data_IF_084891922193
#
_entry.id   IF_084891922193
#
_cell.length_a   1.000
_cell.length_b   1.000
_cell.length_c   1.000
_cell.angle_alpha   90.00
_cell.angle_beta   90.00
_cell.angle_gamma   90.00
#
_symmetry.space_group_name_H-M   'P 1'
#
loop_
_entity.id
_entity.type
_entity.pdbx_description
1 polymer ?
#
# COMPACT_ATOMS: atom_id res chain seq x y z
N UNK A 1 36.32 43.35 -31.98
CA UNK A 1 35.47 44.63 -31.16
C UNK A 1 36.10 45.92 -31.57
N UNK A 2 35.37 47.05 -32.60
CA UNK A 2 36.01 47.76 -33.29
C UNK A 2 36.87 48.87 -31.95
N UNK A 3 37.61 48.84 -31.45
CA UNK A 3 38.16 50.06 -30.46
C UNK A 3 38.39 50.93 -31.08
N UNK A 4 38.49 52.57 -30.49
CA UNK A 4 38.89 53.78 -30.77
C UNK A 4 40.31 53.25 -30.72
N UNK A 5 40.96 53.56 -32.16
CA UNK A 5 42.36 53.88 -32.82
C UNK A 5 43.12 54.98 -32.47
N UNK A 6 43.66 55.37 -31.08
CA UNK A 6 43.77 56.50 -31.02
C UNK A 6 43.16 57.48 -29.73
N UNK A 7 43.75 58.80 -29.57
CA UNK A 7 42.71 60.00 -29.00
C UNK A 7 41.72 60.33 -30.04
N UNK A 8 40.67 60.80 -29.10
CA UNK A 8 39.21 61.29 -29.90
C UNK A 8 39.55 62.60 -30.12
N UNK A 9 40.21 63.61 -30.21
CA UNK A 9 40.47 64.78 -30.55
C UNK A 9 42.26 65.15 -31.63
N UNK A 10 42.38 63.67 -31.46
CA UNK A 10 44.01 63.16 -32.60
C UNK A 10 42.88 62.97 -34.47
N UNK A 11 43.96 63.59 -35.21
CA UNK A 11 43.62 63.18 -36.56
C UNK A 11 43.86 61.88 -36.77
N UNK A 12 44.28 60.96 -36.21
CA UNK A 12 44.07 59.45 -36.30
C UNK A 12 43.55 58.81 -35.52
N UNK A 13 42.19 59.56 -34.98
CA UNK A 13 40.88 58.83 -34.19
C UNK A 13 40.03 57.83 -35.27
N UNK A 14 40.06 56.80 -35.41
CA UNK A 14 39.12 55.78 -36.32
C UNK A 14 38.16 54.91 -35.49
N UNK A 15 36.68 54.94 -35.81
CA UNK A 15 35.92 53.72 -35.06
C UNK A 15 34.40 54.79 -34.95
N UNK A 16 33.60 54.03 -34.14
CA UNK A 16 32.33 54.93 -34.43
C UNK A 16 32.00 54.78 -32.98
N UNK A 17 31.86 56.10 -32.75
CA UNK A 17 31.06 56.86 -31.58
C UNK A 17 30.17 56.10 -30.77
N UNK A 18 29.04 56.20 -31.84
CA UNK A 18 28.29 55.68 -31.17
C UNK A 18 28.26 54.56 -30.64
N UNK A 19 28.74 53.44 -30.85
CA UNK A 19 29.18 52.20 -30.57
C UNK A 19 29.59 52.29 -28.86
N UNK A 20 30.36 53.17 -28.10
CA UNK A 20 30.74 53.12 -27.36
C UNK A 20 30.29 54.13 -26.01
N UNK A 21 29.91 55.04 -26.90
CA UNK A 21 28.63 55.66 -25.77
C UNK A 21 27.62 55.94 -25.93
N UNK A 22 26.68 56.22 -25.54
CA UNK A 22 24.99 55.99 -25.28
C UNK A 22 25.19 57.89 -25.09
N UNK A 23 24.30 58.41 -26.16
CA UNK A 23 23.84 60.01 -25.58
C UNK A 23 22.36 60.21 -24.53
N UNK A 24 22.29 60.56 -23.66
CA UNK A 24 21.25 60.43 -23.04
C UNK A 24 20.95 61.99 -22.42
N UNK A 25 19.58 62.08 -22.10
CA UNK A 25 19.63 63.57 -21.07
C UNK A 25 18.52 63.06 -20.20
N UNK A 26 19.39 63.45 -18.83
CA UNK A 26 18.89 63.35 -17.69
C UNK A 26 18.82 64.36 -17.14
N UNK A 27 17.73 64.97 -16.10
CA UNK A 27 17.49 65.83 -15.48
C UNK A 27 17.85 67.32 -16.50
N UNK A 28 17.35 67.08 -17.44
CA UNK A 28 17.61 68.30 -18.07
C UNK A 28 19.30 68.45 -19.07
N UNK A 29 19.94 67.81 -18.48
CA UNK A 29 21.52 68.05 -19.02
C UNK A 29 21.32 67.05 -20.05
N UNK A 30 22.38 67.31 -21.33
CA UNK A 30 22.87 66.01 -22.22
C UNK A 30 24.26 65.80 -21.77
N UNK A 31 24.10 64.06 -21.49
CA UNK A 31 24.91 63.36 -20.95
C UNK A 31 25.43 62.71 -21.76
N UNK A 32 26.91 62.47 -22.05
CA UNK A 32 27.54 60.84 -22.47
C UNK A 32 27.86 59.73 -21.00
N UNK A 33 27.52 58.79 -21.59
CA UNK A 33 27.97 57.59 -20.54
C UNK A 33 27.94 55.99 -21.01
N UNK A 34 28.74 55.96 -20.69
CA UNK A 34 29.77 54.66 -21.59
C UNK A 34 28.02 54.01 -21.66
N UNK A 35 28.12 53.03 -22.69
CA UNK A 35 26.99 52.60 -23.48
C UNK A 35 26.49 51.18 -22.11
N UNK A 36 25.44 50.81 -21.13
CA UNK A 36 25.24 49.76 -20.65
C UNK A 36 25.50 48.88 -21.03
N UNK A 37 26.32 47.69 -20.61
CA UNK A 37 26.00 46.66 -20.92
C UNK A 37 25.45 45.75 -19.80
N UNK A 38 24.31 45.15 -20.00
CA UNK A 38 23.10 44.68 -19.43
C UNK A 38 24.23 43.24 -18.88
N UNK A 39 24.64 43.05 -17.66
CA UNK A 39 25.53 42.19 -17.14
C UNK A 39 24.41 40.90 -16.59
N UNK A 40 24.40 39.88 -17.81
CA UNK A 40 23.38 38.64 -17.33
C UNK A 40 23.55 38.18 -15.30
N UNK A 41 22.70 38.90 -14.64
CA UNK A 41 22.99 38.63 -13.25
C UNK A 41 22.68 37.09 -12.94
N UNK A 42 22.85 35.75 -13.67
CA UNK A 42 22.38 34.35 -13.80
C UNK A 42 21.57 34.30 -11.99
N UNK A 43 20.15 34.71 -12.23
CA UNK A 43 19.72 34.34 -10.82
C UNK A 43 19.25 32.96 -10.89
N UNK A 44 18.99 32.08 -9.93
CA UNK A 44 18.66 30.55 -9.71
C UNK A 44 17.22 30.92 -11.06
N UNK A 45 16.47 31.53 -10.60
CA UNK A 45 15.27 31.50 -11.60
C UNK A 45 15.61 31.87 -13.14
N UNK A 46 16.29 32.72 -13.37
CA UNK A 46 16.97 33.00 -14.94
C UNK A 46 17.49 31.57 -15.42
N UNK A 47 18.40 30.90 -14.48
CA UNK A 47 18.72 29.88 -15.01
C UNK A 47 17.75 28.62 -14.95
N UNK A 48 16.87 28.46 -14.28
CA UNK A 48 15.71 27.77 -14.23
C UNK A 48 15.12 27.99 -15.57
N UNK A 49 14.64 28.83 -15.97
CA UNK A 49 13.68 29.29 -17.14
C UNK A 49 14.11 29.15 -18.22
N UNK A 50 15.93 29.58 -18.28
CA UNK A 50 16.45 28.75 -19.14
C UNK A 50 16.31 27.50 -19.86
N UNK A 51 16.79 26.79 -18.68
CA UNK A 51 17.05 25.29 -18.86
C UNK A 51 15.46 24.53 -19.16
N UNK A 52 14.19 25.23 -18.87
CA UNK A 52 13.37 24.79 -19.44
C UNK A 52 12.69 25.25 -20.79
N UNK A 53 13.27 26.46 -21.26
CA UNK A 53 13.50 27.11 -22.85
C UNK A 53 14.13 25.77 -23.61
N UNK A 54 15.34 25.67 -23.33
CA UNK A 54 15.76 24.47 -23.88
C UNK A 54 15.67 23.29 -23.95
N UNK A 55 14.91 22.62 -22.31
CA UNK A 55 13.97 21.42 -22.83
C UNK A 55 12.60 21.71 -24.35
N UNK A 56 12.17 22.60 -24.20
CA UNK A 56 11.12 22.81 -24.79
C UNK A 56 11.69 22.92 -26.49
N UNK A 57 12.69 23.38 -26.40
CA UNK A 57 13.47 23.08 -27.59
C UNK A 57 14.24 22.11 -28.78
N UNK A 58 14.59 21.13 -27.39
CA UNK A 58 14.88 20.01 -27.61
C UNK A 58 13.70 18.82 -28.32
N UNK A 59 12.66 19.30 -27.53
CA UNK A 59 11.41 18.38 -27.73
C UNK A 59 10.62 18.49 -29.16
N UNK A 60 10.82 20.06 -29.53
CA UNK A 60 10.48 20.28 -31.20
C UNK A 60 11.41 19.78 -31.83
N UNK A 61 12.46 19.89 -31.62
CA UNK A 61 13.60 18.70 -32.61
C UNK A 61 12.86 17.36 -32.80
N UNK A 62 12.75 16.69 -31.76
CA UNK A 62 12.40 15.08 -31.59
C UNK A 62 10.99 15.16 -32.01
N UNK A 63 10.18 16.33 -32.40
CA UNK A 63 9.15 15.51 -33.24
C UNK A 63 8.71 15.69 -34.39
N UNK A 64 8.13 14.49 -34.98
CA UNK A 64 8.04 14.55 -36.48
C UNK A 64 7.46 15.55 -37.42
N UNK A 65 7.70 15.45 -38.65
CA UNK A 65 7.22 16.07 -39.30
C UNK A 65 5.40 16.57 -39.36
N UNK A 66 5.06 15.19 -39.29
CA UNK A 66 3.59 15.04 -39.01
C UNK A 66 2.99 15.47 -38.21
N UNK A 67 3.96 15.47 -36.76
CA UNK A 67 2.91 16.06 -35.76
C UNK A 67 3.73 17.49 -35.66
N UNK A 68 4.49 18.19 -36.32
CA UNK A 68 4.79 19.78 -36.42
C UNK A 68 3.95 20.11 -36.91
N UNK A 69 3.57 19.23 -38.19
CA UNK A 69 2.17 19.71 -38.98
C UNK A 69 1.10 20.24 -38.91
N UNK A 70 1.05 19.36 -37.66
CA UNK A 70 -0.29 19.76 -36.68
C UNK A 70 -0.21 20.64 -35.81
N UNK A 71 0.61 21.14 -35.25
CA UNK A 71 1.10 22.14 -34.48
C UNK A 71 0.95 23.59 -34.90
N UNK A 72 1.15 23.45 -36.62
CA UNK A 72 1.41 24.61 -37.41
C UNK A 72 -0.89 24.73 -37.52
N UNK A 73 -1.47 23.80 -37.90
CA UNK A 73 -2.40 23.57 -38.42
C UNK A 73 -3.32 24.72 -36.82
N UNK A 74 -2.92 24.05 -35.60
CA UNK A 74 -3.58 24.72 -34.66
C UNK A 74 -3.26 25.74 -34.28
N UNK A 75 -1.93 26.60 -34.27
CA UNK A 75 -1.80 27.80 -34.12
C UNK A 75 -2.14 28.93 -35.58
N UNK A 76 -2.57 28.51 -36.50
CA UNK A 76 -2.97 29.01 -37.74
C UNK A 76 -4.27 29.76 -37.43
N UNK A 77 -4.86 29.32 -36.67
CA UNK A 77 -5.85 30.14 -36.11
C UNK A 77 -5.83 31.69 -34.93
N UNK A 78 -4.79 31.59 -34.68
CA UNK A 78 -4.09 32.09 -33.23
C UNK A 78 -3.05 32.95 -33.65
N UNK A 79 -2.77 32.93 -35.37
CA UNK A 79 -1.97 34.12 -36.27
C UNK A 79 -0.33 33.73 -35.32
N UNK A 80 -0.20 32.55 -35.26
CA UNK A 80 1.08 32.31 -34.56
C UNK A 80 2.13 30.95 -35.30
N UNK A 81 3.06 31.07 -35.64
CA UNK A 81 3.79 29.61 -35.71
C UNK A 81 3.41 28.67 -34.94
N UNK A 82 3.62 27.13 -35.35
CA UNK A 82 3.32 26.17 -34.95
C UNK A 82 4.46 26.16 -33.82
N UNK A 83 5.77 26.20 -34.06
CA UNK A 83 6.91 26.70 -33.09
C UNK A 83 6.34 27.44 -31.73
N UNK A 84 6.43 28.83 -32.04
CA UNK A 84 5.69 29.80 -31.17
C UNK A 84 4.57 29.29 -30.25
N UNK A 85 3.50 28.58 -30.96
CA UNK A 85 2.61 27.85 -30.13
C UNK A 85 3.00 26.79 -29.25
N UNK A 86 3.36 26.47 -30.04
CA UNK A 86 3.53 24.65 -29.30
C UNK A 86 4.82 25.19 -27.97
N UNK A 87 5.94 26.46 -27.80
CA UNK A 87 6.58 27.00 -26.51
C UNK A 87 5.79 27.66 -25.60
N UNK A 88 5.30 28.50 -26.58
CA UNK A 88 3.72 29.06 -25.45
C UNK A 88 3.35 27.66 -24.35
N UNK A 89 2.78 26.62 -25.07
CA UNK A 89 2.07 25.16 -24.36
C UNK A 89 3.10 25.08 -23.49
N UNK A 90 4.74 24.76 -23.83
CA UNK A 90 5.29 23.95 -22.61
C UNK A 90 5.63 25.30 -21.84
N UNK A 91 5.47 26.06 -22.21
CA UNK A 91 6.16 27.31 -20.66
C UNK A 91 4.90 28.60 -19.75
N UNK A 92 3.81 27.74 -19.72
CA UNK A 92 2.85 27.72 -19.41
C UNK A 92 2.64 27.33 -18.39
N UNK A 93 2.17 27.14 -16.37
CA UNK A 93 2.14 26.52 -15.75
C UNK A 93 1.83 25.00 -16.33
N UNK A 94 2.67 23.83 -16.87
CA UNK A 94 2.67 23.12 -17.85
C UNK A 94 1.41 22.33 -17.21
N UNK A 95 0.31 22.42 -18.91
CA UNK A 95 -0.78 21.59 -18.61
C UNK A 95 -0.99 20.24 -18.70
N UNK A 96 -0.64 19.66 -18.00
CA UNK A 96 0.38 18.10 -17.23
C UNK A 96 0.13 17.41 -18.95
N UNK A 97 0.52 17.74 -19.65
CA UNK A 97 0.71 16.76 -20.89
C UNK A 97 2.08 15.77 -20.62
N UNK A 98 2.74 16.07 -20.12
CA UNK A 98 3.67 14.94 -19.55
C UNK A 98 4.65 15.51 -18.34
N UNK A 99 5.02 14.37 -17.67
CA UNK A 99 5.97 14.68 -16.68
C UNK A 99 7.76 14.24 -17.48
N UNK A 100 8.60 15.50 -16.76
CA UNK A 100 9.65 15.47 -17.69
C UNK A 100 10.73 13.88 -17.68
N UNK A 101 11.38 13.81 -18.32
CA UNK A 101 12.46 12.59 -18.51
C UNK A 101 13.18 12.17 -17.31
N UNK A 102 13.69 13.57 -16.77
CA UNK A 102 14.37 13.59 -15.25
C UNK A 102 13.41 13.75 -14.06
N UNK A 103 11.93 13.39 -14.27
CA UNK A 103 11.39 13.05 -13.33
C UNK A 103 11.27 14.23 -12.61
N UNK A 104 10.22 14.52 -11.78
CA UNK A 104 9.29 15.52 -11.00
C UNK A 104 8.85 15.22 -9.56
N UNK A 105 8.05 16.45 -9.01
CA UNK A 105 7.22 15.73 -7.99
C UNK A 105 5.96 16.33 -8.49
N UNK A 106 5.13 14.98 -8.04
CA UNK A 106 3.34 15.69 -8.84
C UNK A 106 2.99 15.25 -7.49
N UNK A 107 2.00 16.60 -7.80
CA UNK A 107 1.32 17.18 -6.49
C UNK A 107 -0.17 16.88 -6.77
N UNK A 108 -1.31 15.84 -6.13
CA UNK A 108 -2.41 15.30 -6.09
C UNK A 108 -2.18 14.08 -6.29
N UNK A 109 -3.43 13.45 -6.95
CA UNK A 109 -4.34 12.04 -7.22
C UNK A 109 -3.75 11.77 -8.82
N UNK A 110 -3.21 10.65 -9.30
CA UNK A 110 -2.91 10.53 -10.30
C UNK A 110 -3.99 9.08 -10.60
N UNK A 111 -5.02 9.58 -11.69
CA UNK A 111 -5.79 8.52 -12.16
C UNK A 111 -5.24 7.71 -13.40
N UNK A 112 -4.73 6.18 -13.68
CA UNK A 112 -4.25 5.79 -14.44
C UNK A 112 -5.34 5.34 -15.60
N UNK A 113 -6.32 5.34 -15.08
CA UNK A 113 -7.74 4.78 -15.97
C UNK A 113 -7.50 3.10 -16.08
N UNK A 114 -7.33 2.50 -17.34
CA UNK A 114 -6.82 1.14 -17.28
C UNK A 114 -5.45 1.44 -17.99
N UNK A 115 -4.45 2.23 -17.98
CA UNK A 115 -2.91 2.01 -18.24
C UNK A 115 -2.18 1.62 -17.43
N UNK A 116 -1.03 0.11 -17.88
CA UNK A 116 -0.13 0.13 -17.43
C UNK A 116 1.12 0.82 -16.75
N UNK A 117 1.49 0.52 -15.30
CA UNK A 117 2.85 1.05 -15.12
C UNK A 117 3.92 -0.36 -15.01
N UNK A 118 4.94 0.31 -16.29
CA UNK A 118 5.85 -1.09 -16.76
C UNK A 118 7.13 -0.50 -16.07
N UNK A 119 8.08 -1.32 -16.40
CA UNK A 119 9.58 -1.99 -15.91
C UNK A 119 10.00 -1.00 -14.67
N UNK A 120 8.66 -1.01 -13.21
CA UNK A 120 8.83 -0.88 -11.82
C UNK A 120 10.39 -2.08 -11.29
N UNK A 121 11.37 -1.63 -10.31
CA UNK A 121 12.41 -2.57 -9.98
C UNK A 121 11.30 -2.83 -8.63
N UNK A 122 12.33 -3.54 -8.03
CA UNK A 122 11.98 -4.27 -6.59
C UNK A 122 11.78 -3.58 -5.76
N UNK A 123 10.74 -2.88 -4.75
CA UNK A 123 11.23 -2.57 -3.71
C UNK A 123 12.22 -1.87 -2.63
N UNK A 124 12.85 -1.66 -2.46
CA UNK A 124 13.98 -1.01 -1.41
C UNK A 124 13.45 -0.94 -0.40
N UNK A 125 12.49 0.23 -0.73
CA UNK A 125 11.99 1.09 0.36
C UNK A 125 10.22 1.07 0.85
N UNK A 126 9.95 0.74 2.21
CA UNK A 126 8.36 0.94 2.33
C UNK A 126 7.79 1.82 2.07
N UNK A 127 7.94 2.83 1.35
CA UNK A 127 7.00 3.78 0.39
C UNK A 127 7.07 4.06 -1.35
N UNK A 128 7.97 2.84 -1.52
CA UNK A 128 7.82 2.92 -3.06
C UNK A 128 6.76 2.06 -3.24
N UNK A 129 6.57 2.01 -4.90
CA UNK A 129 5.64 0.88 -5.34
C UNK A 129 5.93 -0.23 -5.55
N UNK A 130 5.55 -1.46 -5.32
CA UNK A 130 6.02 -2.90 -5.19
C UNK A 130 5.47 -2.98 -6.59
N UNK A 131 5.76 -4.12 -7.22
CA UNK A 131 5.36 -4.91 -8.79
C UNK A 131 4.65 -5.48 -8.10
N UNK A 132 3.49 -6.20 -8.92
CA UNK A 132 2.60 -7.35 -8.58
C UNK A 132 3.01 -8.72 -8.17
N UNK A 133 4.38 -9.00 -9.04
CA UNK A 133 5.00 -10.25 -8.99
C UNK A 133 5.52 -10.25 -7.25
N UNK A 134 6.08 -9.11 -7.00
CA UNK A 134 6.64 -8.87 -5.43
C UNK A 134 5.52 -8.70 -4.46
N UNK A 135 4.51 -8.08 -4.67
CA UNK A 135 3.39 -8.70 -3.78
C UNK A 135 2.80 -10.01 -4.03
N UNK A 136 2.89 -10.64 -4.88
CA UNK A 136 2.47 -11.79 -4.62
C UNK A 136 3.20 -12.93 -3.90
N UNK A 137 4.84 -12.34 -4.32
CA UNK A 137 5.41 -13.60 -3.17
C UNK A 137 5.88 -13.16 -2.02
N UNK A 138 5.58 -12.26 -1.56
CA UNK A 138 5.95 -11.81 0.26
C UNK A 138 5.09 -10.79 0.94
N UNK A 139 3.69 -10.76 0.13
CA UNK A 139 2.43 -10.20 0.58
C UNK A 139 1.59 -11.39 1.39
N UNK A 140 1.99 -12.49 0.55
CA UNK A 140 1.18 -13.84 1.27
C UNK A 140 2.15 -14.91 1.71
N UNK A 141 2.25 -14.26 3.22
CA UNK A 141 3.18 -15.65 3.73
C UNK A 141 1.82 -16.53 4.24
N UNK A 142 1.64 -17.39 3.50
CA UNK A 142 0.90 -18.52 3.88
C UNK A 142 1.17 -19.10 5.52
N UNK A 143 -0.25 -18.61 6.03
CA UNK A 143 -0.80 -18.68 7.49
C UNK A 143 0.23 -20.02 7.68
N UNK A 144 -0.01 -21.16 7.39
CA UNK A 144 1.42 -22.43 6.94
C UNK A 144 1.92 -22.07 7.43
N UNK A 145 2.79 -21.41 7.15
CA UNK A 145 4.69 -21.03 7.35
C UNK A 145 4.95 -21.30 8.94
N UNK A 146 3.81 -20.49 9.84
CA UNK A 146 4.06 -19.92 11.27
C UNK A 146 3.27 -21.44 12.03
N UNK A 147 2.98 -22.35 11.31
CA UNK A 147 2.75 -23.66 11.79
C UNK A 147 3.41 -24.78 12.17
N UNK A 148 4.08 -24.15 13.73
CA UNK A 148 4.80 -25.26 14.64
C UNK A 148 4.50 -26.64 14.80
N UNK A 149 4.62 -28.15 14.46
CA UNK A 149 4.17 -28.78 15.31
C UNK A 149 3.99 -28.46 16.36
N UNK A 150 3.43 -28.60 17.58
CA UNK A 150 2.32 -28.44 18.44
C UNK A 150 2.38 -27.08 18.90
N UNK A 151 2.13 -26.04 17.84
CA UNK A 151 1.62 -24.69 18.14
C UNK A 151 0.73 -24.37 18.43
N UNK A 152 -0.24 -23.98 19.12
CA UNK A 152 -1.37 -23.59 20.23
C UNK A 152 -2.31 -22.92 18.98
N UNK A 153 -1.79 -22.90 17.12
CA UNK A 153 -2.28 -21.88 16.41
C UNK A 153 -3.72 -22.81 15.94
N UNK A 154 -4.56 -22.37 15.67
CA UNK A 154 -6.13 -22.87 15.22
C UNK A 154 -6.61 -24.64 15.59
N UNK A 155 -7.49 -24.28 16.28
CA UNK A 155 -8.21 -25.48 16.59
C UNK A 155 -7.84 -26.66 16.07
N UNK A 156 -7.30 -27.57 16.58
CA UNK A 156 -6.32 -28.98 16.46
C UNK A 156 -7.33 -30.04 15.65
N UNK A 157 -7.89 -29.57 14.45
CA UNK A 157 -8.41 -30.33 13.39
C UNK A 157 -8.33 -31.81 13.64
N UNK A 158 -7.21 -32.27 13.78
CA UNK A 158 -6.79 -33.69 14.01
C UNK A 158 -7.10 -33.94 15.15
N UNK A 159 -6.76 -33.42 16.22
CA UNK A 159 -7.15 -33.85 17.73
C UNK A 159 -9.01 -33.68 18.14
N UNK A 160 -9.76 -32.83 16.90
CA UNK A 160 -11.42 -32.67 17.08
C UNK A 160 -11.94 -33.79 15.74
N UNK A 161 -10.90 -34.21 14.64
CA UNK A 161 -11.05 -35.28 13.70
C UNK A 161 -10.66 -36.90 14.70
N UNK A 162 -9.93 -36.95 15.65
CA UNK A 162 -9.75 -38.20 16.30
C UNK A 162 -10.38 -38.06 17.28
N UNK A 163 -10.77 -37.31 18.13
CA UNK A 163 -12.14 -37.11 18.94
C UNK A 163 -13.57 -37.57 18.55
N UNK A 164 -13.46 -37.17 16.75
CA UNK A 164 -15.04 -37.62 16.74
C UNK A 164 -15.06 -38.67 15.74
N UNK A 165 -13.67 -39.05 15.90
CA UNK A 165 -13.68 -40.45 15.01
C UNK A 165 -13.77 -41.67 15.64
N UNK A 166 -13.87 -41.72 16.98
CA UNK A 166 -14.23 -41.97 18.44
C UNK A 166 -15.59 -42.39 18.34
N UNK A 167 -16.27 -41.41 17.52
CA UNK A 167 -17.48 -41.59 17.94
C UNK A 167 -18.23 -42.67 17.42
N UNK A 168 -17.62 -43.96 16.98
CA UNK A 168 -18.10 -45.00 16.07
C UNK A 168 -18.84 -45.65 17.45
N UNK A 169 -19.70 -45.82 18.09
CA UNK A 169 -21.21 -46.73 18.82
C UNK A 169 -20.15 -47.53 19.94
N UNK A 170 -18.86 -47.74 20.13
CA UNK A 170 -18.77 -48.65 21.07
C UNK A 170 -17.69 -48.42 22.10
N UNK A 171 -17.57 -46.45 22.46
CA UNK A 171 -16.93 -45.80 23.26
C UNK A 171 -18.31 -44.95 24.04
N UNK A 172 -17.72 -44.64 25.61
CA UNK A 172 -18.39 -43.78 26.10
C UNK A 172 -17.35 -42.59 26.50
N UNK A 173 -18.10 -41.47 26.48
CA UNK A 173 -17.78 -39.74 26.23
C UNK A 173 -17.54 -39.30 27.72
N UNK A 174 -16.53 -39.37 28.40
CA UNK A 174 -16.76 -38.78 29.99
C UNK A 174 -15.08 -37.71 29.97
N UNK A 175 -15.60 -36.95 31.02
CA UNK A 175 -14.37 -35.70 31.33
C UNK A 175 -12.86 -36.10 31.76
N UNK A 176 -11.65 -35.87 31.14
CA UNK A 176 -10.61 -36.45 31.51
C UNK A 176 -10.27 -35.39 32.84
N UNK A 177 -8.97 -35.54 33.53
CA UNK A 177 -8.84 -34.34 34.57
C UNK A 177 -8.63 -33.04 34.36
N UNK A 178 -8.73 -32.65 32.78
CA UNK A 178 -8.31 -31.51 32.33
C UNK A 178 -9.71 -31.18 32.22
N UNK A 179 -10.72 -31.43 32.34
CA UNK A 179 -12.25 -30.95 31.86
C UNK A 179 -12.48 -31.57 30.24
N UNK A 180 -11.48 -32.40 29.68
CA UNK A 180 -11.51 -32.31 28.29
C UNK A 180 -12.81 -33.38 27.79
N UNK A 181 -13.60 -33.50 26.72
CA UNK A 181 -14.54 -34.93 26.60
C UNK A 181 -13.19 -35.99 25.89
N UNK A 182 -13.20 -37.00 26.64
CA UNK A 182 -12.31 -38.30 26.02
C UNK A 182 -13.19 -39.60 26.07
N UNK A 183 -12.91 -40.41 24.84
CA UNK A 183 -13.47 -41.73 24.52
C UNK A 183 -12.44 -42.75 25.75
N UNK A 184 -13.90 -43.50 26.59
CA UNK A 184 -13.34 -44.27 27.40
C UNK A 184 -13.90 -46.02 26.74
N UNK A 185 -13.12 -46.91 27.25
CA UNK A 185 -14.03 -48.17 27.22
C UNK A 185 -15.33 -48.11 27.60
N UNK A 186 -15.95 -48.79 27.00
CA UNK A 186 -17.67 -49.49 27.99
C UNK A 186 -17.20 -50.60 28.84
N UNK A 187 -17.12 -50.23 30.19
CA UNK A 187 -17.51 -51.52 30.99
C UNK A 187 -17.90 -52.99 30.52
N UNK A 188 -17.20 -53.69 30.37
CA UNK A 188 -17.29 -55.10 30.31
C UNK A 188 -18.98 -55.44 30.10
N UNK A 189 -19.30 -56.71 28.94
CA UNK A 189 -20.66 -56.51 29.10
C UNK A 189 -20.83 -57.58 30.17
N UNK A 190 -21.89 -57.05 31.08
CA UNK A 190 -21.93 -57.59 32.22
C UNK A 190 -22.22 -56.68 33.86
N UNK A 191 -21.13 -55.56 33.87
CA UNK A 191 -21.37 -54.54 34.56
C UNK A 191 -22.66 -53.03 34.48
N UNK A 192 -23.38 -53.48 33.86
CA UNK A 192 -25.05 -53.27 34.04
C UNK A 192 -25.32 -53.75 35.41
N UNK A 193 -25.61 -52.71 35.86
CA UNK A 193 -26.86 -52.59 37.48
C UNK A 193 -27.59 -53.88 37.45
N UNK A 194 -26.72 -55.11 37.93
CA UNK A 194 -27.49 -56.34 37.97
C UNK A 194 -28.52 -56.01 39.10
N UNK A 195 -29.64 -55.59 38.89
CA UNK A 195 -30.69 -55.76 40.02
C UNK A 195 -30.65 -57.39 40.60
N UNK A 196 -30.37 -57.85 41.71
CA UNK A 196 -30.25 -59.40 41.90
C UNK A 196 -31.65 -59.35 42.10
N UNK A 197 -32.17 -58.60 42.84
CA UNK A 197 -33.94 -59.15 43.04
C UNK A 197 -34.76 -57.92 43.44
N UNK A 198 -35.63 -57.84 42.69
CA UNK A 198 -36.97 -56.92 42.54
C UNK A 198 -37.71 -56.58 43.76
N UNK A 199 -37.85 -55.80 44.92
CA UNK A 199 -38.73 -55.63 46.02
C UNK A 199 -39.77 -55.05 45.62
N UNK A 200 -41.41 -55.09 45.52
CA UNK A 200 -41.76 -54.02 45.11
C UNK A 200 -42.31 -53.90 46.74
N UNK A 201 -42.26 -52.35 47.01
CA UNK A 201 -42.82 -52.05 48.28
C UNK A 201 -44.46 -51.74 47.77
N UNK A 202 -45.04 -51.99 48.65
CA UNK A 202 -46.83 -52.71 48.69
C UNK A 202 -46.96 -51.35 49.92
N UNK A 203 -46.34 -50.67 50.45
CA UNK A 203 -46.91 -49.62 51.46
C UNK A 203 -46.25 -48.99 52.23
N UNK A 204 -46.54 -47.31 51.69
CA UNK A 204 -45.61 -45.88 52.48
C UNK A 204 -44.01 -45.58 51.77
N UNK A 205 -44.55 -44.61 51.20
CA UNK A 205 -43.30 -44.16 50.96
C UNK A 205 -42.37 -43.51 52.12
N UNK A 206 -40.94 -43.37 51.90
CA UNK A 206 -40.07 -42.99 52.87
C UNK A 206 -40.23 -41.25 52.99
N UNK A 207 -40.20 -41.15 54.24
CA UNK A 207 -40.18 -39.46 54.81
C UNK A 207 -39.07 -38.63 54.77
N UNK A 208 -38.07 -39.31 54.27
CA UNK A 208 -36.79 -38.72 54.26
C UNK A 208 -35.97 -39.25 53.63
N UNK A 209 -34.96 -38.48 52.88
CA UNK A 209 -34.32 -38.99 51.54
C UNK A 209 -32.89 -38.69 52.18
N UNK A 210 -32.00 -39.78 52.10
CA UNK A 210 -30.36 -39.34 52.64
C UNK A 210 -30.08 -39.64 50.83
N UNK A 211 -28.56 -39.05 51.11
CA UNK A 211 -28.05 -39.87 49.47
C UNK A 211 -27.05 -41.02 49.80
N UNK A 212 -27.24 -41.32 48.73
CA UNK A 212 -26.37 -42.89 48.83
C UNK A 212 -25.17 -42.79 48.99
N UNK A 213 -23.97 -42.69 49.99
CA UNK A 213 -22.53 -42.75 49.48
C UNK A 213 -21.93 -43.94 49.36
N UNK A 214 -21.62 -44.29 48.04
CA UNK A 214 -20.83 -45.58 48.05
C UNK A 214 -19.51 -45.23 47.98
N UNK A 215 -19.13 -44.38 48.20
CA UNK A 215 -17.06 -43.69 47.68
C UNK A 215 -16.66 -44.44 48.48
N UNK A 216 -16.75 -45.45 49.45
CA UNK A 216 -16.10 -46.40 49.93
C UNK A 216 -15.79 -48.04 49.96
N UNK A 217 -17.19 -48.77 48.92
CA UNK A 217 -17.27 -50.04 49.11
C UNK A 217 -17.61 -50.35 47.61
N UNK A 218 -16.31 -51.36 47.39
CA UNK A 218 -16.22 -52.56 46.41
C UNK A 218 -16.81 -53.79 46.77
N UNK A 219 -17.94 -54.06 46.14
CA UNK A 219 -18.54 -55.35 46.44
C UNK A 219 -19.96 -55.16 46.86
N UNK A 220 -21.15 -56.56 46.61
CA UNK A 220 -22.22 -56.61 46.12
C UNK A 220 -22.85 -56.38 47.35
N UNK A 221 -23.79 -54.81 47.88
CA UNK A 221 -24.35 -54.74 48.33
C UNK A 221 -25.90 -54.45 48.19
N UNK A 222 -27.17 -55.12 48.82
CA UNK A 222 -28.29 -54.97 48.77
C UNK A 222 -28.81 -54.10 49.17
N UNK A 223 -28.38 -52.48 48.42
CA UNK A 223 -28.91 -51.21 48.91
C UNK A 223 -30.14 -51.01 47.66
N UNK A 224 -31.38 -50.73 48.33
CA UNK A 224 -32.57 -49.75 47.68
C UNK A 224 -32.36 -48.69 47.19
N UNK A 225 -32.02 -48.63 45.89
CA UNK A 225 -31.56 -47.69 45.02
C UNK A 225 -33.53 -47.08 44.63
N UNK A 226 -33.53 -46.27 45.19
CA UNK A 226 -35.10 -45.66 44.66
C UNK A 226 -35.03 -44.42 43.81
N UNK A 227 -35.32 -44.14 42.75
CA UNK A 227 -34.91 -43.13 41.67
C UNK A 227 -36.39 -42.55 41.89
N UNK A 228 -36.20 -41.29 42.10
CA UNK A 228 -37.52 -40.46 42.30
C UNK A 228 -36.68 -39.39 40.70
N UNK A 229 -38.06 -39.57 40.12
CA UNK A 229 -38.12 -38.97 38.61
C UNK A 229 -38.72 -37.61 39.18
N UNK A 230 -38.55 -36.40 39.29
CA UNK A 230 -39.26 -35.14 39.40
C UNK A 230 -39.34 -34.58 37.94
N UNK A 231 -40.44 -34.08 37.60
CA UNK A 231 -40.98 -33.31 36.57
C UNK A 231 -40.85 -31.93 36.99
N UNK A 232 -39.53 -31.03 36.14
CA UNK A 232 -40.11 -29.83 36.66
C UNK A 232 -41.09 -28.87 36.22
N UNK A 233 -41.39 -28.42 37.28
CA UNK A 233 -42.48 -27.47 37.50
C UNK A 233 -43.36 -27.65 35.83
#
# INVERSE_FOLDING_TARGET
MPKLRGPILSLGATGGLTKLFSLARRMGQNIIERKPIPVDAKSPAQLFNRHMFTKCVDLWHLLSEAEKAEWERLATPRHMTGYAWYISQCLRPNPGIYLPLQGGTMSGDIDMAKNRLLKLPAPTHNQEAATKGYADTHGMVAHESTHVKDGADEIDSALAIEAMAGLANTKIWQGNAAGRPAPVDPPAAGAVLVVAETEVFDGDSPTTWTDLDLSAVVGANSALVLLKIGNPT
#
